data_IF_941511201280
#
_entry.id   IF_941511201280
#
_cell.length_a   1.000
_cell.length_b   1.000
_cell.length_c   1.000
_cell.angle_alpha   90.00
_cell.angle_beta   90.00
_cell.angle_gamma   90.00
#
_symmetry.space_group_name_H-M   'P 1'
#
loop_
_entity.id
_entity.type
_entity.pdbx_description
1 polymer ?
#
# COMPACT_ATOMS: atom_id res chain seq x y z
N UNK A 1 -0.82 26.74 2.39
CA UNK A 1 -0.81 26.28 4.33
C UNK A 1 -0.79 25.04 4.24
N UNK A 2 -0.27 24.51 5.35
CA UNK A 2 -0.44 22.96 5.93
C UNK A 2 -1.41 22.78 6.25
N UNK A 3 -2.65 22.20 6.87
CA UNK A 3 -3.52 21.84 8.05
C UNK A 3 -4.22 20.74 8.36
N UNK A 4 -4.77 20.24 9.43
CA UNK A 4 -6.10 19.41 9.61
C UNK A 4 -7.25 19.47 9.00
N UNK A 5 -7.16 18.62 8.00
CA UNK A 5 -8.92 18.12 7.81
C UNK A 5 -9.83 16.73 7.65
N UNK A 6 -10.72 16.90 7.82
CA UNK A 6 -11.57 15.48 7.75
C UNK A 6 -11.28 15.01 6.48
N UNK A 7 -11.18 14.14 6.45
CA UNK A 7 -11.74 13.03 5.27
C UNK A 7 -12.86 12.72 4.90
N UNK A 8 -13.13 12.88 3.64
CA UNK A 8 -14.60 12.47 3.53
C UNK A 8 -15.12 11.13 3.58
N UNK A 9 -13.97 10.22 2.99
CA UNK A 9 -14.53 8.82 2.72
C UNK A 9 -14.47 7.49 3.87
N UNK A 10 -13.69 7.98 4.67
CA UNK A 10 -12.97 7.52 5.99
C UNK A 10 -13.06 7.74 7.54
N UNK A 11 -13.68 9.49 7.08
CA UNK A 11 -14.13 10.65 8.22
C UNK A 11 -13.20 10.19 9.70
N UNK A 12 -11.74 10.06 8.93
CA UNK A 12 -10.48 9.87 10.03
C UNK A 12 -10.24 11.65 10.17
N UNK A 13 -9.22 12.15 10.62
CA UNK A 13 -8.34 13.02 10.60
C UNK A 13 -7.18 12.61 10.05
N UNK A 14 -6.95 13.51 8.62
CA UNK A 14 -6.28 13.97 7.17
C UNK A 14 -5.62 15.21 7.51
N UNK A 15 -4.38 15.28 6.48
CA UNK A 15 -3.95 16.72 6.05
C UNK A 15 -4.01 17.34 4.77
N UNK A 16 -4.12 18.35 4.59
CA UNK A 16 -3.91 19.13 3.02
C UNK A 16 -3.14 19.69 3.25
N UNK A 17 -2.21 19.76 2.30
CA UNK A 17 -1.03 20.42 1.77
C UNK A 17 0.06 19.87 0.80
N UNK A 18 1.63 20.50 0.98
CA UNK A 18 2.92 20.53 1.54
C UNK A 18 3.06 18.90 1.88
N UNK A 19 2.77 17.95 2.48
CA UNK A 19 3.09 17.10 2.88
C UNK A 19 4.06 17.10 3.87
N UNK A 20 4.87 17.89 4.22
CA UNK A 20 6.55 18.42 4.72
C UNK A 20 5.65 18.47 5.98
N UNK A 21 4.69 18.55 6.86
CA UNK A 21 4.23 19.31 7.97
C UNK A 21 3.09 17.84 8.49
N UNK A 22 3.30 16.84 7.73
CA UNK A 22 2.28 16.09 8.03
C UNK A 22 2.32 15.65 9.85
N UNK A 23 3.63 15.40 10.30
CA UNK A 23 4.14 14.89 11.63
C UNK A 23 3.71 15.99 12.30
N UNK A 24 3.66 16.84 12.61
CA UNK A 24 3.54 18.43 12.90
C UNK A 24 2.07 18.95 13.00
N UNK A 25 1.25 18.46 12.07
CA UNK A 25 -0.32 18.67 11.92
C UNK A 25 -0.79 17.61 12.75
N UNK A 26 -0.65 16.03 12.05
CA UNK A 26 -0.72 15.37 13.00
C UNK A 26 -0.32 14.87 14.35
N UNK A 27 0.56 15.70 14.69
CA UNK A 27 1.02 15.28 16.22
C UNK A 27 0.35 14.31 17.13
N UNK A 28 -0.49 14.83 17.56
CA UNK A 28 -1.94 14.73 18.47
C UNK A 28 -2.60 13.39 18.69
N UNK A 29 -2.55 13.23 16.85
CA UNK A 29 -3.00 12.13 16.04
C UNK A 29 -2.36 10.68 16.37
N UNK A 30 -2.69 9.66 17.23
CA UNK A 30 -1.85 8.30 17.05
C UNK A 30 -2.17 7.75 15.74
N UNK A 31 -1.19 7.40 15.32
CA UNK A 31 -1.03 6.83 13.66
C UNK A 31 -2.29 5.93 13.20
N UNK A 32 -2.60 5.15 14.15
CA UNK A 32 -4.12 4.50 13.99
C UNK A 32 -4.91 5.17 13.73
N UNK A 33 -5.30 6.13 13.88
CA UNK A 33 -6.25 7.16 13.83
C UNK A 33 -6.73 7.91 12.56
N UNK A 34 -5.03 7.94 12.19
CA UNK A 34 -5.03 8.95 11.00
C UNK A 34 -5.62 8.01 9.47
N UNK A 35 -5.98 8.94 8.49
CA UNK A 35 -6.50 8.27 7.07
C UNK A 35 -5.20 7.55 6.62
N UNK A 36 -5.72 6.21 6.32
CA UNK A 36 -5.01 5.53 5.83
C UNK A 36 -5.43 5.04 4.13
N UNK A 37 -5.97 5.90 3.51
CA UNK A 37 -7.22 5.54 2.54
C UNK A 37 -5.89 5.41 1.05
N UNK A 38 -4.81 6.39 1.32
CA UNK A 38 -4.01 6.01 0.38
C UNK A 38 -3.06 5.19 0.27
N UNK A 39 -2.64 4.67 1.32
CA UNK A 39 -1.30 3.20 1.34
C UNK A 39 -2.40 2.03 1.21
N UNK A 40 -3.72 1.80 1.17
CA UNK A 40 -4.56 0.55 0.73
C UNK A 40 -4.48 0.77 -1.01
N UNK A 41 -4.42 1.40 -1.56
CA UNK A 41 -4.10 1.66 -3.06
C UNK A 41 -2.77 1.03 -3.54
N UNK A 42 -1.64 1.03 -2.73
CA UNK A 42 -0.75 0.36 -3.18
C UNK A 42 0.01 -0.86 -3.17
N UNK A 43 -0.90 -1.47 -2.24
CA UNK A 43 -0.28 -2.78 -1.72
C UNK A 43 -0.97 -3.45 -2.83
N UNK A 44 -1.62 -3.38 -4.14
CA UNK A 44 -2.45 -4.55 -4.65
C UNK A 44 -1.07 -4.87 -6.16
N UNK A 45 -0.01 -3.62 -6.62
CA UNK A 45 0.14 -3.83 -7.65
C UNK A 45 1.86 -4.24 -7.37
N UNK A 46 2.83 -4.55 -6.66
CA UNK A 46 3.87 -4.26 -6.32
C UNK A 46 4.60 -5.60 -6.31
N UNK A 47 3.76 -6.83 -5.48
CA UNK A 47 3.77 -8.41 -5.28
C UNK A 47 3.65 -9.06 -6.78
N UNK A 48 3.28 -8.75 -7.70
CA UNK A 48 2.46 -9.74 -8.81
C UNK A 48 3.76 -9.56 -10.09
N UNK A 49 4.33 -8.79 -10.04
CA UNK A 49 5.38 -8.34 -11.33
C UNK A 49 6.50 -9.04 -10.67
N UNK A 50 7.58 -8.90 -9.26
CA UNK A 50 8.05 -9.13 -9.30
C UNK A 50 8.47 -10.85 -8.83
N UNK A 51 7.36 -11.17 -8.67
CA UNK A 51 7.15 -13.14 -8.63
C UNK A 51 7.25 -13.39 -10.15
N UNK A 52 6.52 -12.99 -11.36
CA UNK A 52 6.75 -13.40 -12.63
C UNK A 52 7.66 -13.23 -13.10
N UNK A 53 8.81 -11.85 -12.73
CA UNK A 53 10.47 -11.69 -13.19
C UNK A 53 11.17 -12.91 -12.67
N UNK A 54 11.04 -13.43 -11.47
CA UNK A 54 11.93 -14.27 -10.78
C UNK A 54 11.41 -15.41 -11.59
N UNK A 55 10.09 -15.87 -11.63
CA UNK A 55 9.42 -17.28 -12.23
C UNK A 55 10.06 -17.90 -13.43
N UNK A 56 10.03 -16.26 -14.54
CA UNK A 56 10.85 -16.44 -15.69
C UNK A 56 12.53 -16.84 -15.95
N UNK A 57 13.15 -16.43 -14.41
CA UNK A 57 14.47 -16.66 -14.81
C UNK A 57 14.73 -17.86 -14.34
N UNK A 58 13.65 -18.40 -13.41
CA UNK A 58 13.73 -19.78 -12.83
C UNK A 58 13.57 -20.79 -14.16
N UNK A 59 12.57 -20.54 -14.66
CA UNK A 59 11.89 -21.47 -16.14
C UNK A 59 13.00 -21.60 -16.87
N UNK A 60 14.35 -20.31 -17.29
CA UNK A 60 14.87 -20.79 -18.42
C UNK A 60 16.17 -21.49 -17.52
N UNK A 61 16.48 -21.63 -16.61
CA UNK A 61 17.37 -21.90 -16.00
C UNK A 61 17.46 -23.81 -15.01
N UNK A 62 16.26 -23.84 -14.89
CA UNK A 62 15.97 -25.02 -14.59
C UNK A 62 14.68 -25.90 -14.80
N UNK A 63 14.50 -25.92 -15.64
CA UNK A 63 12.82 -26.83 -16.60
C UNK A 63 11.86 -27.33 -15.31
N UNK A 64 11.76 -26.44 -14.32
CA UNK A 64 10.81 -27.18 -13.52
C UNK A 64 9.27 -26.69 -13.81
N UNK A 65 8.67 -27.20 -14.12
CA UNK A 65 6.97 -26.01 -14.44
C UNK A 65 6.22 -26.79 -13.28
N UNK A 66 6.04 -25.67 -12.66
CA UNK A 66 5.28 -25.67 -11.62
C UNK A 66 3.55 -25.32 -11.69
N UNK A 67 2.49 -25.94 -11.44
CA UNK A 67 0.79 -25.80 -11.54
C UNK A 67 0.52 -24.46 -10.37
N UNK A 68 0.19 -23.70 -10.53
CA UNK A 68 -0.48 -23.15 -9.70
C UNK A 68 -1.69 -23.47 -8.99
N UNK A 69 -1.56 -23.88 -8.38
CA UNK A 69 -2.31 -24.62 -6.82
C UNK A 69 -3.83 -23.67 -6.82
N UNK A 70 -4.54 -24.42 -7.16
CA UNK A 70 -5.62 -24.92 -6.19
C UNK A 70 -6.38 -23.66 -5.32
N UNK A 71 -8.06 -23.07 -5.82
CA UNK A 71 -8.83 -22.11 -5.16
C UNK A 71 -9.48 -23.10 -4.45
N UNK A 72 -9.65 -22.57 -2.76
CA UNK A 72 -10.64 -22.25 -2.16
C UNK A 72 -11.18 -23.91 -0.87
N UNK A 73 -11.17 -23.54 -0.02
CA UNK A 73 -12.44 -24.02 1.58
C UNK A 73 -11.31 -25.09 1.70
#
# INVERSE_FOLDING_TARGET
MCRRTTCDKCHKPSYMGCGRHIEQVLGDVPKDQRCKCREQNQTASTGEFWLMRLALVALTVWGVSWPADGKAN
#
